data_IF_426428105608
#
_entry.id   IF_426428105608
#
_cell.length_a   1.000
_cell.length_b   1.000
_cell.length_c   1.000
_cell.angle_alpha   90.00
_cell.angle_beta   90.00
_cell.angle_gamma   90.00
#
_symmetry.space_group_name_H-M   'P 1'
#
loop_
_entity.id
_entity.type
_entity.pdbx_description
1 polymer ?
#
# COMPACT_ATOMS: atom_id res chain seq x y z
N UNK A 1 24.98 23.98 11.87
CA UNK A 1 24.14 23.66 10.64
C UNK A 1 22.67 23.80 11.39
N UNK A 2 21.74 25.07 10.53
CA UNK A 2 20.38 24.94 10.98
C UNK A 2 19.73 23.79 11.27
N UNK A 3 19.07 23.45 12.08
CA UNK A 3 18.06 21.59 11.56
C UNK A 3 17.21 22.35 10.54
N UNK A 4 17.05 21.32 9.61
CA UNK A 4 16.42 21.39 8.72
C UNK A 4 14.63 21.46 8.78
N UNK A 5 13.65 22.03 8.46
CA UNK A 5 12.32 22.64 8.54
C UNK A 5 11.67 21.25 7.18
N UNK A 6 11.18 20.26 7.82
CA UNK A 6 10.53 19.12 7.01
C UNK A 6 8.57 19.09 7.20
N UNK A 7 8.39 18.61 6.53
CA UNK A 7 6.96 18.35 6.38
C UNK A 7 6.95 16.80 5.19
N UNK A 8 5.58 16.52 5.72
CA UNK A 8 5.18 15.39 4.40
C UNK A 8 4.05 15.82 3.83
N UNK A 9 3.82 15.18 2.46
CA UNK A 9 3.20 15.76 1.78
C UNK A 9 2.36 14.86 0.96
N UNK A 10 0.53 14.83 1.60
CA UNK A 10 -0.25 13.77 0.09
C UNK A 10 -1.14 15.03 -0.71
N UNK A 11 -0.52 14.73 -2.11
CA UNK A 11 -1.24 15.41 -3.08
C UNK A 11 -1.91 15.20 -3.66
N UNK A 12 -3.68 15.87 -3.59
CA UNK A 12 -4.61 15.21 -4.88
C UNK A 12 -5.49 14.48 -3.96
N UNK A 13 -6.34 13.77 -4.23
CA UNK A 13 -7.42 12.53 -3.85
C UNK A 13 -6.19 11.10 -3.63
N UNK A 14 -5.21 11.48 -3.09
CA UNK A 14 -4.27 9.72 -2.74
C UNK A 14 -3.99 9.17 -1.12
N UNK A 15 -6.00 9.11 -1.36
CA UNK A 15 -6.23 8.63 0.25
C UNK A 15 -5.10 7.52 1.10
N UNK A 16 -4.96 6.49 0.05
CA UNK A 16 -3.63 5.48 0.04
C UNK A 16 -2.63 5.93 0.59
N UNK A 17 -2.09 6.56 0.20
CA UNK A 17 -0.92 7.07 0.32
C UNK A 17 -0.66 7.99 1.74
N UNK A 18 -1.70 7.82 2.31
CA UNK A 18 -1.70 8.22 4.24
C UNK A 18 -0.98 6.50 5.08
N UNK A 19 -1.41 5.94 4.59
CA UNK A 19 -1.14 4.66 4.98
C UNK A 19 0.84 4.35 5.29
N UNK A 20 1.00 5.18 4.78
CA UNK A 20 2.68 5.00 4.40
C UNK A 20 3.54 6.52 5.17
N UNK A 21 3.01 7.84 4.59
CA UNK A 21 3.16 9.32 4.69
C UNK A 21 3.01 9.11 6.36
N UNK A 22 1.84 8.99 6.43
CA UNK A 22 1.32 9.47 8.29
C UNK A 22 1.99 8.86 9.76
N UNK A 23 2.43 7.64 9.54
CA UNK A 23 3.61 6.76 10.58
C UNK A 23 4.79 7.47 10.10
N UNK A 24 4.81 7.66 9.14
CA UNK A 24 6.67 8.52 8.49
C UNK A 24 6.54 9.94 9.38
N UNK A 25 5.56 10.66 9.37
CA UNK A 25 5.12 11.84 10.18
C UNK A 25 5.53 12.19 11.75
N UNK A 26 4.20 10.75 11.95
CA UNK A 26 4.56 10.50 13.80
C UNK A 26 6.60 9.96 14.23
N UNK A 27 6.37 8.80 13.31
CA UNK A 27 8.52 8.39 13.14
C UNK A 27 9.10 9.77 13.40
N UNK A 28 9.08 10.69 12.19
CA UNK A 28 9.79 11.92 12.56
C UNK A 28 9.19 12.95 13.10
N UNK A 29 8.32 13.40 13.83
CA UNK A 29 7.24 14.22 14.57
C UNK A 29 7.35 15.28 13.76
N UNK A 30 6.99 14.99 12.55
CA UNK A 30 6.86 16.26 11.58
C UNK A 30 5.50 16.39 11.07
N UNK A 31 4.89 17.73 10.50
CA UNK A 31 3.61 17.59 10.02
C UNK A 31 3.25 17.33 8.90
N UNK A 32 1.77 16.74 8.44
CA UNK A 32 1.56 16.03 7.53
C UNK A 32 0.46 17.46 6.91
N UNK A 33 1.07 17.39 5.86
CA UNK A 33 0.18 18.73 4.68
C UNK A 33 -0.76 17.83 3.19
N UNK A 34 -1.80 17.67 3.69
CA UNK A 34 -3.12 17.38 2.77
C UNK A 34 -3.25 18.81 1.32
N UNK A 35 -4.01 18.36 0.79
CA UNK A 35 -4.60 19.15 -0.03
C UNK A 35 -6.21 19.02 -0.68
N UNK A 36 -6.69 18.14 0.03
CA UNK A 36 -7.74 17.57 -0.16
C UNK A 36 -8.45 18.20 1.24
N UNK A 37 -9.81 18.18 1.09
CA UNK A 37 -10.31 18.36 2.77
C UNK A 37 -10.74 16.55 3.03
N UNK A 38 -11.79 15.83 1.83
CA UNK A 38 -11.69 14.55 2.69
C UNK A 38 -10.40 13.50 3.06
N UNK A 39 -9.08 14.46 2.59
CA UNK A 39 -7.87 13.70 3.01
C UNK A 39 -8.02 13.96 4.80
N UNK A 40 -8.41 15.41 4.75
CA UNK A 40 -7.72 16.08 6.31
C UNK A 40 -9.18 15.45 7.28
N UNK A 41 -10.06 14.79 6.80
CA UNK A 41 -10.92 14.60 7.78
C UNK A 41 -10.57 13.18 8.02
N UNK A 42 -10.19 11.83 6.65
CA UNK A 42 -8.98 11.00 7.01
C UNK A 42 -8.24 10.49 7.85
N UNK A 43 -7.03 11.93 7.22
CA UNK A 43 -6.03 11.72 8.55
C UNK A 43 -6.27 12.07 9.87
N UNK A 44 -6.98 12.88 10.28
CA UNK A 44 -7.69 13.27 11.57
C UNK A 44 -8.13 11.97 12.07
N UNK A 45 -9.50 11.02 11.25
CA UNK A 45 -10.17 10.07 11.55
C UNK A 45 -9.08 8.41 11.94
N UNK A 46 -8.03 8.12 10.99
CA UNK A 46 -6.99 6.99 11.04
C UNK A 46 -5.81 7.27 11.53
N UNK A 47 -5.63 8.79 11.41
CA UNK A 47 -3.96 8.48 12.38
C UNK A 47 -3.93 10.13 12.84
N UNK A 48 -5.03 10.65 14.51
CA UNK A 48 -5.54 11.28 15.04
C UNK A 48 -3.60 11.60 15.98
N UNK A 49 -2.81 11.16 15.74
CA UNK A 49 -1.85 11.18 16.43
C UNK A 49 -0.76 12.07 15.97
N UNK A 50 -0.87 12.65 14.45
CA UNK A 50 0.15 13.24 13.80
C UNK A 50 -0.54 14.91 13.90
N UNK A 51 -0.01 15.61 13.57
CA UNK A 51 -0.15 17.29 13.22
C UNK A 51 -0.84 17.10 11.77
N UNK A 52 -2.10 17.18 11.47
CA UNK A 52 -2.24 17.40 10.13
C UNK A 52 -2.59 18.79 9.70
N UNK A 53 -2.44 19.62 8.35
CA UNK A 53 -2.53 20.88 7.84
C UNK A 53 -3.66 20.78 6.83
N UNK A 54 -4.32 21.32 6.32
CA UNK A 54 -5.00 21.19 5.03
C UNK A 54 -4.25 22.30 4.12
N UNK A 55 -3.81 22.58 3.24
CA UNK A 55 -3.58 24.04 2.65
C UNK A 55 -3.64 23.57 1.18
N UNK A 56 -4.83 24.61 0.45
CA UNK A 56 -5.28 24.08 -0.99
C UNK A 56 -4.51 24.31 -2.03
N UNK A 57 -4.39 24.18 -3.20
CA UNK A 57 -3.58 24.42 -4.74
C UNK A 57 -3.06 26.14 -4.47
N UNK A 58 -3.74 26.92 -4.46
CA UNK A 58 -3.19 28.15 -4.35
C UNK A 58 -2.37 28.16 -3.42
N UNK A 59 -2.42 28.25 -2.41
CA UNK A 59 -2.08 28.63 -1.14
C UNK A 59 -0.74 28.03 -1.64
N UNK A 60 -0.72 26.25 -1.30
CA UNK A 60 0.63 25.27 -0.89
C UNK A 60 1.86 25.60 -1.22
N UNK A 61 1.57 26.55 -2.81
CA UNK A 61 3.24 26.23 -2.86
C UNK A 61 4.01 27.38 -2.12
N UNK A 62 3.43 28.46 -1.88
CA UNK A 62 3.84 29.80 -0.75
C UNK A 62 4.20 29.23 0.78
N UNK A 63 3.34 28.55 0.71
CA UNK A 63 3.03 28.00 2.75
C UNK A 63 4.22 27.37 2.57
N UNK A 64 4.91 25.88 1.70
CA UNK A 64 5.71 25.29 1.96
C UNK A 64 7.03 26.20 1.72
N UNK A 65 6.90 26.33 1.16
CA UNK A 65 8.81 27.23 0.38
C UNK A 65 9.40 28.34 1.80
N UNK A 66 7.81 28.85 1.66
CA UNK A 66 8.65 29.61 3.18
C UNK A 66 8.80 29.34 4.35
N UNK A 67 8.23 27.73 5.05
CA UNK A 67 8.37 27.11 5.78
C UNK A 67 9.36 25.68 6.26
N UNK A 68 9.15 25.36 5.32
CA UNK A 68 9.97 23.73 4.88
C UNK A 68 11.07 24.11 3.63
N UNK A 69 12.59 23.06 4.22
CA UNK A 69 13.50 22.99 3.73
C UNK A 69 13.33 21.65 2.34
N UNK A 70 12.62 20.61 2.86
CA UNK A 70 12.33 19.26 2.56
C UNK A 70 10.72 19.03 2.83
N UNK A 71 10.62 17.96 1.69
CA UNK A 71 9.37 17.46 1.75
C UNK A 71 9.94 15.62 1.71
N UNK A 72 8.96 14.96 2.40
CA UNK A 72 8.58 13.60 2.21
C UNK A 72 7.29 13.90 1.58
N UNK A 73 7.44 12.64 0.00
CA UNK A 73 6.02 12.52 -0.49
C UNK A 73 6.31 11.38 -1.49
N UNK A 74 4.99 10.50 -1.95
CA UNK A 74 5.54 9.14 -3.04
C UNK A 74 4.96 10.06 -4.61
N UNK A 75 5.23 11.36 -4.62
CA UNK A 75 5.53 12.05 -6.08
C UNK A 75 6.28 12.18 -6.45
N UNK A 76 6.69 12.07 -7.89
CA UNK A 76 8.25 12.16 -8.74
C UNK A 76 8.93 13.73 -8.48
N UNK A 77 10.13 13.54 -8.41
CA UNK A 77 10.70 15.02 -8.43
C UNK A 77 10.03 16.24 -9.49
N UNK A 78 10.23 15.55 -11.00
CA UNK A 78 9.22 16.32 -12.18
C UNK A 78 8.28 16.93 -11.68
N UNK A 79 7.30 16.37 -11.22
CA UNK A 79 5.42 16.15 -10.82
C UNK A 79 5.69 17.54 -9.63
N UNK A 80 6.73 17.16 -8.55
CA UNK A 80 6.25 18.35 -7.53
C UNK A 80 7.30 19.47 -8.11
N UNK A 81 8.21 18.98 -8.95
CA UNK A 81 8.14 20.98 -9.94
C UNK A 81 7.79 21.48 -10.33
N UNK A 82 6.78 20.63 -11.88
CA UNK A 82 5.83 21.55 -11.78
C UNK A 82 4.36 21.61 -10.50
N UNK A 83 4.57 21.05 -9.62
CA UNK A 83 3.57 21.81 -8.66
C UNK A 83 4.22 23.20 -8.22
N UNK A 84 5.50 23.59 -7.65
CA UNK A 84 6.35 24.35 -6.79
C UNK A 84 6.54 25.07 -7.68
N UNK A 85 6.90 24.69 -8.86
CA UNK A 85 7.58 26.05 -10.10
C UNK A 85 7.77 27.33 -10.16
N UNK A 86 6.35 27.94 -10.03
CA UNK A 86 6.23 29.26 -9.13
C UNK A 86 6.84 30.15 -8.26
N UNK A 87 6.25 29.28 -6.74
CA UNK A 87 6.94 29.52 -5.86
C UNK A 87 8.41 28.93 -5.59
N UNK A 88 8.49 28.43 -6.09
CA UNK A 88 10.25 28.45 -5.89
C UNK A 88 10.64 29.42 -6.72
N UNK A 89 10.49 29.99 -7.51
CA UNK A 89 10.85 31.14 -8.54
C UNK A 89 10.58 32.39 -7.48
N UNK A 90 9.17 32.65 -6.93
CA UNK A 90 9.16 33.74 -6.22
C UNK A 90 9.67 33.90 -4.62
N UNK A 91 10.57 32.47 -4.22
CA UNK A 91 11.04 32.35 -2.76
C UNK A 91 12.66 32.56 -3.25
N UNK A 92 12.70 31.79 -4.72
CA UNK A 92 14.22 32.02 -4.98
C UNK A 92 15.21 30.57 -4.13
N UNK A 93 14.05 29.89 -4.08
CA UNK A 93 14.33 28.55 -3.25
C UNK A 93 13.25 27.44 -3.80
N UNK A 94 14.70 26.10 -3.85
CA UNK A 94 13.52 25.07 -4.48
C UNK A 94 13.65 23.84 -3.30
N UNK A 95 12.48 23.49 -2.89
CA UNK A 95 12.30 22.50 -1.73
C UNK A 95 13.00 21.19 -2.35
N UNK A 96 13.78 20.49 -1.10
CA UNK A 96 13.86 19.49 -0.88
C UNK A 96 13.35 18.44 -1.27
N UNK A 97 13.38 17.40 -1.23
CA UNK A 97 12.47 16.06 -2.06
C UNK A 97 12.78 14.26 -0.94
N UNK A 98 12.40 13.93 -0.44
CA UNK A 98 12.82 12.24 -0.13
C UNK A 98 11.24 11.48 -0.74
N UNK A 99 11.51 10.83 -1.89
CA UNK A 99 10.53 9.56 -2.18
C UNK A 99 10.40 9.07 -1.19
N UNK A 100 9.06 8.56 -0.72
CA UNK A 100 8.54 7.44 -0.17
C UNK A 100 7.90 6.35 -0.67
N UNK A 101 8.14 5.13 -0.39
CA UNK A 101 7.36 4.32 -1.13
C UNK A 101 5.40 3.73 -0.43
N UNK A 102 5.01 3.66 -1.23
CA UNK A 102 3.74 3.73 -1.13
C UNK A 102 2.99 2.04 -1.17
N UNK A 103 3.88 0.69 -1.24
CA UNK A 103 4.25 -0.38 -0.61
C UNK A 103 5.09 -1.19 -1.35
N UNK A 104 5.28 -2.80 -1.75
CA UNK A 104 5.98 -3.12 -2.59
C UNK A 104 5.08 -4.46 -3.29
N UNK A 105 5.24 -4.09 -4.86
CA UNK A 105 4.79 -4.08 -6.04
C UNK A 105 5.49 -5.46 -6.85
N UNK A 106 4.88 -6.09 -7.59
CA UNK A 106 5.46 -6.94 -8.50
C UNK A 106 5.66 -6.38 -9.95
N UNK A 107 4.62 -5.80 -9.85
CA UNK A 107 3.61 -4.29 -11.35
C UNK A 107 4.91 -3.35 -11.95
N UNK A 108 5.41 -2.87 -13.25
CA UNK A 108 6.09 -1.92 -13.65
C UNK A 108 7.31 -2.51 -13.95
N UNK A 109 7.60 -3.75 -14.06
CA UNK A 109 8.69 -4.70 -14.56
C UNK A 109 8.25 -4.57 -16.30
N UNK A 110 7.53 -4.30 -17.11
CA UNK A 110 7.35 -4.19 -18.62
C UNK A 110 6.98 -2.58 -18.83
N UNK A 111 6.90 -2.19 -17.90
CA UNK A 111 6.57 -0.14 -18.38
C UNK A 111 7.23 0.73 -18.11
N UNK A 112 7.35 2.09 -18.02
CA UNK A 112 7.93 2.82 -17.33
C UNK A 112 7.46 2.82 -15.91
N UNK A 113 8.25 3.19 -14.72
CA UNK A 113 7.86 2.80 -13.45
C UNK A 113 8.64 3.80 -12.69
N UNK A 114 9.45 2.74 -12.07
CA UNK A 114 11.00 3.25 -11.23
C UNK A 114 11.43 4.51 -12.03
N UNK A 115 11.65 4.54 -12.73
CA UNK A 115 12.40 5.43 -13.75
C UNK A 115 12.15 6.70 -13.58
N UNK A 116 10.65 6.97 -13.09
CA UNK A 116 10.42 8.39 -12.94
C UNK A 116 10.67 9.30 -11.56
N UNK A 117 11.90 8.15 -11.10
CA UNK A 117 12.99 8.45 -9.71
C UNK A 117 14.44 9.33 -10.12
N UNK A 118 14.23 8.90 -11.84
CA UNK A 118 15.69 9.35 -11.56
C UNK A 118 16.14 11.03 -11.67
N UNK A 119 15.36 11.73 -11.25
CA UNK A 119 15.89 13.22 -11.02
C UNK A 119 15.37 13.49 -9.53
N UNK A 120 15.33 12.32 -8.68
CA UNK A 120 15.25 12.52 -7.03
C UNK A 120 16.75 12.05 -6.65
N UNK A 121 16.82 12.80 -5.40
CA UNK A 121 18.35 12.90 -4.91
C UNK A 121 18.20 11.64 -3.71
N UNK A 122 17.17 11.43 -2.96
CA UNK A 122 17.04 10.31 -1.95
C UNK A 122 15.63 9.55 -1.85
N UNK A 123 15.59 8.25 -2.01
CA UNK A 123 14.59 7.28 -1.67
C UNK A 123 14.34 6.71 -0.44
N UNK A 124 13.38 6.68 0.13
CA UNK A 124 13.48 5.32 1.36
C UNK A 124 12.45 4.47 0.86
N UNK A 125 13.41 3.15 1.11
CA UNK A 125 12.43 2.07 0.40
C UNK A 125 12.58 1.22 1.69
N UNK A 126 11.38 0.10 1.08
CA UNK A 126 11.13 -0.99 2.38
C UNK A 126 12.37 -2.35 2.88
N UNK A 127 13.10 -2.15 1.21
CA UNK A 127 14.18 -3.42 1.95
C UNK A 127 14.93 -3.58 0.26
N UNK A 128 15.85 -4.81 0.25
CA UNK A 128 16.59 -5.13 -1.11
C UNK A 128 15.84 -5.12 -2.28
N UNK A 129 14.62 -5.82 -2.26
CA UNK A 129 13.81 -6.01 -3.12
C UNK A 129 13.09 -4.98 -3.98
N UNK A 130 13.07 -3.80 -3.59
CA UNK A 130 13.30 -2.64 -3.89
C UNK A 130 14.32 -1.90 -4.18
N UNK A 131 15.44 -2.05 -3.68
CA UNK A 131 16.54 -1.83 -4.64
C UNK A 131 17.14 -2.45 -5.67
N UNK A 132 16.95 -3.83 -6.05
CA UNK A 132 17.12 -4.83 -6.85
C UNK A 132 15.92 -4.39 -8.29
N UNK A 133 14.42 -3.83 -7.24
CA UNK A 133 14.34 -3.28 -9.04
C UNK A 133 14.93 -1.96 -9.63
N UNK A 134 15.01 -0.55 -8.31
CA UNK A 134 15.71 0.37 -8.91
C UNK A 134 17.07 0.10 -10.05
N UNK A 135 17.80 -0.89 -9.57
CA UNK A 135 19.28 -1.13 -10.13
C UNK A 135 18.55 -1.87 -11.99
N UNK A 136 17.44 -2.48 -11.39
CA UNK A 136 16.94 -3.33 -12.62
C UNK A 136 16.51 -2.48 -13.66
N UNK A 137 15.66 -1.33 -13.21
CA UNK A 137 15.49 0.15 -14.00
C UNK A 137 16.36 1.02 -14.51
N UNK A 138 17.62 0.84 -13.55
CA UNK A 138 18.70 2.07 -14.03
C UNK A 138 18.67 2.99 -13.27
N UNK A 139 18.15 3.20 -11.89
CA UNK A 139 17.55 4.73 -11.56
C UNK A 139 18.49 4.66 -10.10
N UNK A 140 19.13 2.81 -9.24
CA UNK A 140 19.78 3.33 -8.55
C UNK A 140 21.04 3.63 -8.28
N UNK A 141 21.88 4.10 -9.45
CA UNK A 141 22.93 5.06 -9.56
C UNK A 141 22.76 6.29 -9.53
N UNK A 142 21.54 7.11 -9.88
CA UNK A 142 21.34 7.95 -10.33
C UNK A 142 20.52 8.92 -8.66
N UNK A 143 20.21 7.99 -7.66
CA UNK A 143 20.15 8.32 -6.34
C UNK A 143 21.60 8.61 -5.81
N UNK A 144 21.39 10.09 -4.72
CA UNK A 144 22.43 10.09 -4.18
C UNK A 144 22.47 9.04 -2.84
N UNK A 145 21.30 8.40 -2.32
CA UNK A 145 20.95 7.74 -1.47
C UNK A 145 19.70 6.72 -1.32
N UNK A 146 19.15 5.60 -1.44
CA UNK A 146 18.06 4.43 -1.18
C UNK A 146 18.13 3.91 0.35
N UNK A 147 17.35 4.54 1.06
CA UNK A 147 17.33 4.36 2.90
C UNK A 147 16.71 2.79 3.06
N UNK A 148 17.03 1.75 3.47
CA UNK A 148 15.99 0.77 3.72
C UNK A 148 15.13 0.99 5.20
N UNK A 149 13.94 0.96 5.25
CA UNK A 149 13.48 1.40 6.26
C UNK A 149 12.36 0.50 6.88
N UNK A 150 12.87 -0.68 6.43
CA UNK A 150 11.62 -2.01 6.86
C UNK A 150 9.97 -1.89 6.95
N UNK A 151 9.15 -2.82 7.98
CA UNK A 151 8.11 -2.58 7.50
C UNK A 151 7.70 -1.45 8.97
N UNK A 152 8.02 0.15 8.58
CA UNK A 152 7.63 0.54 9.88
C UNK A 152 6.18 0.96 10.07
N UNK A 153 5.59 0.59 9.15
CA UNK A 153 3.79 0.36 9.20
C UNK A 153 3.17 -0.45 10.16
N UNK A 154 3.95 -1.76 10.20
CA UNK A 154 3.24 -2.44 11.11
C UNK A 154 3.44 -2.27 12.33
N UNK A 155 4.52 -1.58 12.30
CA UNK A 155 5.43 -0.98 13.89
C UNK A 155 4.02 0.22 14.78
N UNK A 156 3.73 1.15 13.81
CA UNK A 156 3.02 1.93 13.79
C UNK A 156 1.61 1.18 13.86
N UNK A 157 1.31 0.34 13.13
CA UNK A 157 -0.25 -0.77 13.85
C UNK A 157 -0.15 -1.04 15.10
N UNK A 158 0.98 -1.88 15.19
CA UNK A 158 0.92 -2.35 17.02
C UNK A 158 0.94 -1.32 17.97
N UNK A 159 1.97 -0.37 17.54
CA UNK A 159 1.89 0.97 18.70
C UNK A 159 0.46 1.85 18.82
N UNK A 160 0.06 1.89 18.21
CA UNK A 160 -1.75 1.87 18.08
C UNK A 160 -2.86 1.02 17.73
N UNK A 161 -2.46 -0.08 18.08
CA UNK A 161 -3.61 -1.43 17.90
C UNK A 161 -4.87 -1.15 18.87
N UNK A 162 -5.26 -0.47 19.92
CA UNK A 162 -6.34 -0.40 20.35
C UNK A 162 -7.17 0.78 19.80
N UNK A 163 -6.42 1.47 19.11
CA UNK A 163 -7.37 2.66 18.45
C UNK A 163 -7.67 2.03 16.98
N UNK A 164 -6.77 1.39 16.44
CA UNK A 164 -7.03 0.59 15.09
C UNK A 164 -8.31 -0.66 15.29
N UNK A 165 -8.42 -1.20 16.22
CA UNK A 165 -9.24 -2.33 16.85
C UNK A 165 -10.79 -1.46 17.36
N UNK A 166 -10.46 -0.20 17.87
CA UNK A 166 -12.10 -0.18 17.91
C UNK A 166 -12.16 0.49 16.49
N UNK A 167 -11.20 1.06 15.68
CA UNK A 167 -11.85 1.75 13.65
C UNK A 167 -12.21 0.65 13.11
N UNK A 168 -11.58 -0.84 13.33
CA UNK A 168 -11.76 -1.94 12.63
C UNK A 168 -13.28 -2.18 12.67
N UNK A 169 -13.35 -2.30 14.45
CA UNK A 169 -14.99 -2.76 15.08
C UNK A 169 -15.85 -2.02 14.27
N UNK A 170 -15.61 -0.98 14.42
CA UNK A 170 -17.07 -0.04 13.84
C UNK A 170 -17.28 -0.26 11.88
N UNK A 171 -16.35 0.13 11.19
CA UNK A 171 -16.44 -0.10 10.05
C UNK A 171 -16.55 -1.20 9.07
N UNK A 172 -15.92 -2.35 9.87
CA UNK A 172 -15.96 -3.20 8.93
C UNK A 172 -16.55 -4.42 10.00
N UNK A 173 -16.03 -5.18 11.13
CA UNK A 173 -16.80 -5.87 12.06
C UNK A 173 -18.33 -5.92 12.13
N UNK A 174 -19.09 -4.81 12.60
CA UNK A 174 -20.11 -4.56 12.93
C UNK A 174 -21.01 -4.84 11.95
N UNK A 175 -20.40 -5.24 10.16
CA UNK A 175 -21.28 -4.70 9.36
C UNK A 175 -20.95 -6.12 8.62
N UNK A 176 -20.96 -7.02 9.51
CA UNK A 176 -20.94 -8.60 9.54
C UNK A 176 -21.48 -9.63 10.25
N UNK A 177 -22.11 -10.88 9.45
CA UNK A 177 -22.24 -11.90 10.99
C UNK A 177 -20.92 -12.13 11.25
N UNK A 178 -21.19 -13.10 12.44
CA UNK A 178 -20.53 -13.57 13.30
C UNK A 178 -20.51 -15.33 12.56
N UNK A 179 -19.43 -15.27 11.72
CA UNK A 179 -19.09 -16.56 11.04
C UNK A 179 -17.69 -17.63 11.76
N UNK A 180 -17.69 -18.63 11.48
CA UNK A 180 -16.41 -19.12 11.79
C UNK A 180 -15.24 -18.60 11.33
N UNK A 181 -15.40 -17.80 9.63
CA UNK A 181 -13.67 -17.95 8.48
C UNK A 181 -14.33 -16.48 7.67
N UNK A 182 -13.33 -15.57 7.93
CA UNK A 182 -13.33 -14.27 7.32
C UNK A 182 -12.19 -14.24 6.35
N UNK A 183 -12.35 -14.08 5.15
CA UNK A 183 -11.90 -14.12 3.76
C UNK A 183 -11.58 -12.53 3.39
N UNK A 184 -10.11 -12.27 3.29
CA UNK A 184 -10.00 -10.83 2.39
C UNK A 184 -9.75 -11.27 1.02
N UNK A 185 -10.34 -10.57 0.06
CA UNK A 185 -9.84 -10.56 -1.49
C UNK A 185 -9.47 -9.01 -1.49
N UNK A 186 -8.34 -8.78 -1.84
CA UNK A 186 -7.62 -7.49 -1.89
C UNK A 186 -6.98 -7.62 -3.69
N UNK A 187 -7.84 -7.21 -4.59
CA UNK A 187 -7.21 -7.18 -5.97
C UNK A 187 -6.52 -5.81 -6.56
N UNK A 188 -5.40 -6.14 -7.49
CA UNK A 188 -5.13 -4.88 -7.47
C UNK A 188 -6.17 -3.61 -8.74
N UNK A 189 -5.79 -2.74 -9.79
CA UNK A 189 -6.66 -2.16 -10.53
C UNK A 189 -6.13 -2.79 -12.02
N UNK A 190 -6.86 -2.28 -12.76
CA UNK A 190 -6.28 -2.70 -14.40
C UNK A 190 -5.49 -1.93 -14.85
N UNK A 191 -3.81 -1.68 -14.84
CA UNK A 191 -2.95 -1.13 -15.17
C UNK A 191 -2.74 -1.43 -16.42
N UNK A 192 -1.43 -0.80 -17.24
CA UNK A 192 -1.06 -0.63 -18.27
C UNK A 192 -0.47 -2.25 -18.63
N UNK A 193 -0.14 -2.95 -17.53
CA UNK A 193 0.09 -4.44 -17.76
C UNK A 193 -0.78 -4.84 -17.26
N UNK A 194 -1.97 -4.81 -17.38
CA UNK A 194 -2.97 -5.60 -16.98
C UNK A 194 -3.16 -6.56 -15.63
N UNK A 195 -2.67 -6.05 -14.89
CA UNK A 195 -2.47 -6.73 -13.09
C UNK A 195 -4.07 -7.30 -12.86
N UNK A 196 -4.82 -6.94 -12.91
CA UNK A 196 -6.45 -7.47 -11.77
C UNK A 196 -6.83 -8.72 -12.43
N UNK A 197 -7.11 -9.56 -11.44
CA UNK A 197 -8.37 -10.27 -11.30
C UNK A 197 -9.51 -9.57 -11.24
N UNK A 198 -9.89 -8.52 -10.58
CA UNK A 198 -11.14 -8.00 -10.29
C UNK A 198 -12.64 -8.55 -11.10
N UNK A 199 -12.80 -7.79 -11.55
CA UNK A 199 -13.87 -8.08 -12.63
C UNK A 199 -14.23 -10.22 -13.24
N UNK A 200 -12.73 -10.41 -13.29
CA UNK A 200 -13.42 -11.86 -13.53
C UNK A 200 -13.65 -12.49 -12.10
N UNK A 201 -12.65 -12.57 -11.30
CA UNK A 201 -12.45 -13.32 -10.23
C UNK A 201 -13.51 -13.00 -9.34
N UNK A 202 -13.89 -11.68 -8.82
CA UNK A 202 -14.74 -11.45 -7.95
C UNK A 202 -16.12 -11.70 -8.02
N UNK A 203 -16.68 -12.30 -9.32
CA UNK A 203 -18.30 -12.53 -9.37
C UNK A 203 -18.38 -14.15 -9.03
N UNK A 204 -17.08 -14.83 -9.39
CA UNK A 204 -17.39 -16.07 -9.04
C UNK A 204 -16.81 -16.26 -7.71
N UNK A 205 -16.01 -15.83 -6.83
CA UNK A 205 -16.10 -16.11 -5.26
C UNK A 205 -17.23 -15.55 -4.74
N UNK A 206 -18.11 -14.20 -5.05
CA UNK A 206 -18.65 -14.15 -4.83
C UNK A 206 -20.26 -14.86 -4.82
N UNK A 207 -20.60 -15.58 -6.03
CA UNK A 207 -21.48 -17.14 -6.45
C UNK A 207 -21.45 -18.00 -5.42
N UNK A 208 -19.62 -18.41 -4.97
CA UNK A 208 -19.50 -19.83 -4.90
C UNK A 208 -19.61 -19.54 -3.28
N UNK A 209 -19.43 -18.52 -2.65
CA UNK A 209 -18.91 -18.18 -0.89
C UNK A 209 -19.69 -18.97 -0.49
N UNK A 210 -19.25 -19.49 0.96
CA UNK A 210 -20.01 -20.83 1.45
C UNK A 210 -20.78 -19.52 2.57
N UNK A 211 -21.53 -20.62 3.20
CA UNK A 211 -22.27 -20.06 4.41
C UNK A 211 -21.95 -19.85 5.45
N UNK A 212 -20.79 -20.55 5.93
CA UNK A 212 -19.69 -20.67 7.28
C UNK A 212 -18.71 -19.24 6.94
N UNK A 213 -18.47 -18.83 5.42
CA UNK A 213 -17.68 -17.75 5.73
C UNK A 213 -18.18 -15.92 5.51
N UNK A 214 -16.99 -15.13 5.52
CA UNK A 214 -17.53 -13.98 5.61
C UNK A 214 -16.08 -13.68 4.12
N UNK A 215 -16.94 -12.66 3.22
CA UNK A 215 -15.64 -12.42 2.31
C UNK A 215 -15.64 -10.81 2.09
N UNK A 216 -14.27 -10.15 2.67
CA UNK A 216 -14.43 -8.73 2.43
C UNK A 216 -14.01 -8.30 1.27
N UNK A 217 -13.73 -7.54 0.44
CA UNK A 217 -13.32 -7.50 -0.53
C UNK A 217 -13.04 -5.86 -0.54
N UNK A 218 -11.77 -5.92 -0.73
CA UNK A 218 -10.97 -4.38 -0.65
C UNK A 218 -10.93 -4.05 -2.15
N UNK A 219 -11.19 -2.90 -2.19
CA UNK A 219 -11.53 -2.21 -3.96
C UNK A 219 -10.31 -1.72 -3.53
N UNK A 220 -9.57 -1.21 -4.96
CA UNK A 220 -8.11 -0.11 -4.87
C UNK A 220 -8.64 0.71 -5.62
N UNK A 221 -8.46 2.12 -5.03
CA UNK A 221 -8.99 3.40 -5.21
C UNK A 221 -9.23 3.81 -6.90
N UNK A 222 -8.23 3.02 -7.75
CA UNK A 222 -8.24 3.55 -8.88
C UNK A 222 -9.16 2.84 -9.62
N UNK A 223 -9.84 1.82 -9.14
CA UNK A 223 -11.16 1.22 -9.40
C UNK A 223 -12.48 2.04 -9.71
N UNK A 224 -12.25 2.89 -8.36
CA UNK A 224 -13.49 3.66 -8.22
C UNK A 224 -13.27 4.73 -9.12
N UNK A 225 -12.26 5.28 -9.49
CA UNK A 225 -12.06 6.58 -10.46
C UNK A 225 -12.34 5.96 -12.03
N UNK A 226 -11.68 5.15 -12.43
CA UNK A 226 -11.62 4.66 -13.79
C UNK A 226 -12.87 3.34 -14.26
N UNK A 227 -13.52 3.06 -13.67
CA UNK A 227 -14.42 1.74 -13.80
C UNK A 227 -15.67 2.39 -12.93
N UNK A 228 -16.06 3.49 -12.67
CA UNK A 228 -17.28 3.84 -11.81
C UNK A 228 -18.52 3.38 -12.15
N UNK A 229 -18.84 3.28 -13.66
CA UNK A 229 -19.73 2.54 -14.19
C UNK A 229 -20.26 1.19 -13.68
N UNK A 230 -19.14 0.16 -14.38
CA UNK A 230 -19.04 -0.86 -14.39
C UNK A 230 -18.96 -1.22 -12.81
N UNK A 231 -18.33 -0.22 -11.86
CA UNK A 231 -18.14 -1.18 -10.36
C UNK A 231 -19.51 -0.46 -9.86
N UNK A 232 -20.41 0.46 -10.07
CA UNK A 232 -21.94 0.79 -10.21
C UNK A 232 -22.74 -0.92 -10.30
N UNK A 233 -23.03 -1.32 -11.39
CA UNK A 233 -23.33 -2.34 -12.03
C UNK A 233 -23.30 -3.37 -11.02
N UNK A 234 -21.92 -3.77 -10.45
CA UNK A 234 -21.24 -5.07 -10.08
C UNK A 234 -21.78 -4.51 -8.28
N UNK A 235 -21.76 -3.22 -7.71
CA UNK A 235 -22.24 -3.50 -6.16
C UNK A 235 -23.55 -3.13 -6.61
N UNK A 236 -24.52 -2.91 -7.24
CA UNK A 236 -25.90 -2.91 -7.12
C UNK A 236 -26.61 -4.97 -7.30
N UNK A 237 -25.39 -5.50 -7.75
CA UNK A 237 -26.02 -6.95 -7.82
C UNK A 237 -25.58 -7.54 -6.95
N UNK A 238 -24.42 -7.55 -5.94
CA UNK A 238 -23.65 -8.09 -4.62
C UNK A 238 -24.10 -7.25 -3.72
N UNK A 239 -24.04 -5.84 -3.57
CA UNK A 239 -23.20 -5.65 -1.58
C UNK A 239 -24.49 -6.21 -0.91
N UNK A 240 -25.58 -6.47 -1.02
CA UNK A 240 -27.15 -7.11 -0.72
C UNK A 240 -26.65 -8.02 0.02
N UNK A 241 -25.50 -9.13 -0.52
CA UNK A 241 -25.54 -10.67 0.27
C UNK A 241 -24.81 -10.15 1.52
N UNK A 242 -25.37 -10.95 2.31
CA UNK A 242 -25.18 -10.65 4.07
C UNK A 242 -23.75 -10.72 4.79
N UNK A 243 -23.66 -12.08 4.22
CA UNK A 243 -21.70 -12.42 4.41
C UNK A 243 -20.59 -11.77 3.25
N UNK A 244 -21.02 -10.98 2.65
CA UNK A 244 -19.63 -10.07 1.52
C UNK A 244 -20.07 -8.44 2.62
N UNK A 245 -18.84 -8.34 2.14
CA UNK A 245 -18.55 -6.61 2.93
C UNK A 245 -17.77 -6.15 1.62
N UNK A 246 -18.56 -5.23 0.71
CA UNK A 246 -17.29 -4.61 -0.34
C UNK A 246 -16.52 -3.07 0.07
N UNK A 247 -15.31 -3.04 0.81
CA UNK A 247 -14.48 -1.81 1.15
C UNK A 247 -14.14 -1.09 0.35
N UNK A 248 -14.78 -0.07 0.31
CA UNK A 248 -14.05 1.11 -0.56
C UNK A 248 -12.87 2.05 0.04
N UNK A 249 -13.58 2.36 1.18
CA UNK A 249 -12.49 3.16 1.64
C UNK A 249 -12.25 2.93 2.98
N UNK A 250 -11.21 2.23 3.22
CA UNK A 250 -10.70 2.04 4.74
C UNK A 250 -8.79 2.51 4.72
N UNK A 251 -8.44 3.23 5.03
CA UNK A 251 -7.25 3.29 4.93
C UNK A 251 -5.97 2.91 5.52
N UNK A 252 -6.08 2.57 6.90
CA UNK A 252 -5.14 1.65 7.28
C UNK A 252 -5.36 0.18 7.16
N UNK A 253 -4.44 -1.01 6.17
CA UNK A 253 -4.74 -2.46 5.84
C UNK A 253 -4.45 -3.19 7.24
N UNK A 254 -3.49 -2.77 7.46
CA UNK A 254 -2.77 -3.91 8.89
C UNK A 254 -4.16 -4.17 9.60
N UNK A 255 -5.11 -3.39 10.68
CA UNK A 255 -6.07 -3.67 11.14
C UNK A 255 -7.01 -4.92 10.56
N UNK A 256 -7.61 -4.18 9.00
CA UNK A 256 -8.00 -5.33 8.51
C UNK A 256 -7.49 -7.03 8.01
N UNK A 257 -6.04 -7.03 7.98
CA UNK A 257 -5.10 -8.11 7.77
C UNK A 257 -5.23 -8.67 8.86
N UNK A 258 -5.11 -8.17 10.39
CA UNK A 258 -4.82 -8.54 11.49
C UNK A 258 -6.23 -9.57 11.71
N UNK A 259 -7.62 -9.32 11.27
CA UNK A 259 -8.39 -9.65 11.47
C UNK A 259 -8.60 -10.93 10.78
N UNK A 260 -8.68 -11.06 9.32
CA UNK A 260 -8.50 -12.06 8.62
C UNK A 260 -7.81 -13.43 8.46
N UNK A 261 -8.31 -14.33 8.22
CA UNK A 261 -8.02 -15.60 8.32
C UNK A 261 -7.30 -16.19 7.35
N UNK A 262 -7.30 -15.27 6.41
CA UNK A 262 -6.31 -15.81 4.93
C UNK A 262 -7.16 -14.79 4.11
N UNK A 263 -5.59 -13.94 2.93
CA UNK A 263 -5.77 -13.35 1.94
C UNK A 263 -5.68 -14.14 0.56
N UNK A 264 -6.47 -13.66 -0.18
CA UNK A 264 -7.05 -14.11 -1.62
C UNK A 264 -6.69 -12.76 -2.07
N UNK A 265 -5.11 -12.94 -3.79
CA UNK A 265 -5.49 -11.27 -4.17
C UNK A 265 -4.41 -11.78 -5.85
N UNK A 266 -3.83 -10.46 -6.31
CA UNK A 266 -3.08 -11.06 -7.31
C UNK A 266 -1.92 -9.88 -7.29
N UNK A 267 -1.71 -9.01 -7.65
CA UNK A 267 -0.14 -8.81 -8.16
C UNK A 267 -0.49 -7.39 -7.33
N UNK A 268 -1.48 -7.31 -5.90
CA UNK A 268 -1.23 -6.23 -4.91
C UNK A 268 -0.26 -5.92 -3.77
N UNK A 269 0.08 -4.61 -3.73
CA UNK A 269 1.44 -4.90 -2.95
C UNK A 269 0.81 -5.08 -1.33
N UNK A 270 -0.65 -5.10 -0.90
CA UNK A 270 -1.14 -5.66 0.54
C UNK A 270 -0.92 -6.71 0.69
N UNK A 271 -0.25 -7.88 -0.51
CA UNK A 271 -0.32 -9.25 0.09
C UNK A 271 1.31 -9.37 0.65
N UNK A 272 2.20 -7.99 -0.06
CA UNK A 272 3.57 -8.13 1.15
C UNK A 272 3.46 -7.53 2.07
N UNK A 273 2.23 -6.92 2.52
CA UNK A 273 1.92 -6.43 3.94
C UNK A 273 1.41 -7.66 4.64
N UNK A 274 0.90 -8.31 4.14
CA UNK A 274 0.45 -9.67 4.96
C UNK A 274 1.21 -11.00 4.66
N UNK A 275 2.30 -11.02 4.41
CA UNK A 275 3.52 -11.82 4.95
C UNK A 275 3.69 -11.35 6.47
N UNK A 276 3.51 -10.75 7.48
CA UNK A 276 3.71 -10.54 8.34
C UNK A 276 2.86 -11.46 9.48
N UNK A 277 1.85 -11.75 8.72
CA UNK A 277 0.94 -12.26 9.43
C UNK A 277 1.50 -14.32 9.51
N UNK A 278 1.71 -14.58 8.51
CA UNK A 278 2.42 -15.91 8.26
C UNK A 278 0.89 -16.89 8.04
N UNK A 279 -0.16 -16.14 7.47
CA UNK A 279 -2.13 -16.85 7.03
C UNK A 279 -1.70 -17.83 5.86
N UNK A 280 -2.98 -18.47 5.96
CA UNK A 280 -2.64 -19.01 4.27
C UNK A 280 -2.86 -17.53 3.05
N UNK A 281 -2.49 -17.86 2.03
CA UNK A 281 -2.54 -16.91 1.04
C UNK A 281 -2.73 -17.67 -1.14
N UNK A 282 -3.55 -17.18 -0.99
CA UNK A 282 -3.99 -17.69 -2.58
C UNK A 282 -4.12 -16.49 -3.46
N UNK A 283 -3.90 -17.07 -4.89
CA UNK A 283 -3.60 -16.11 -5.52
C UNK A 283 -4.30 -15.64 -7.02
N UNK A 284 -4.81 -15.41 -7.81
CA UNK A 284 -5.21 -14.88 -9.23
C UNK A 284 -3.79 -14.79 -10.07
N UNK A 285 -3.81 -15.55 -11.07
CA UNK A 285 -2.74 -14.96 -11.96
C UNK A 285 -3.51 -14.19 -13.27
N UNK A 286 -4.06 -12.93 -13.46
CA UNK A 286 -4.34 -12.48 -14.58
C UNK A 286 -3.67 -13.19 -16.01
N UNK A 287 -2.24 -13.15 -15.94
CA UNK A 287 -1.11 -13.55 -17.21
C UNK A 287 -1.66 -14.78 -17.68
N UNK A 288 -2.71 -15.93 -16.45
CA UNK A 288 -2.64 -17.25 -17.15
C UNK A 288 -1.48 -17.81 -17.18
N UNK A 289 -1.38 -19.22 -17.24
CA UNK A 289 -0.34 -20.14 -17.61
C UNK A 289 1.16 -19.38 -17.62
N UNK A 290 1.09 -19.06 -18.80
CA UNK A 290 2.30 -18.54 -19.73
C UNK A 290 3.23 -17.70 -18.96
N UNK A 291 2.82 -17.01 -17.93
CA UNK A 291 3.69 -16.85 -17.03
C UNK A 291 3.57 -17.30 -15.81
N UNK A 292 4.16 -18.63 -15.48
CA UNK A 292 4.13 -19.48 -14.48
C UNK A 292 5.02 -18.63 -13.02
N UNK A 293 6.23 -17.92 -13.91
CA UNK A 293 7.31 -17.77 -13.03
C UNK A 293 8.02 -16.37 -13.42
N UNK A 294 8.91 -15.46 -12.38
CA UNK A 294 9.39 -14.20 -12.58
C UNK A 294 8.96 -13.35 -11.57
N UNK A 295 10.24 -12.17 -12.43
CA UNK A 295 9.93 -10.83 -11.06
C UNK A 295 8.24 -10.32 -10.78
N UNK A 296 7.52 -10.63 -12.18
CA UNK A 296 6.02 -10.21 -12.03
C UNK A 296 4.91 -10.82 -11.39
N UNK A 297 5.58 -12.15 -10.05
CA UNK A 297 4.64 -12.97 -9.66
C UNK A 297 5.71 -13.00 -8.61
N UNK A 298 6.72 -12.60 -7.83
CA UNK A 298 7.44 -13.21 -6.85
C UNK A 298 6.50 -13.38 -5.74
N UNK A 299 5.67 -12.43 -5.52
CA UNK A 299 4.71 -12.90 -4.23
C UNK A 299 3.63 -13.89 -4.54
N UNK A 300 3.70 -14.86 -5.74
CA UNK A 300 2.86 -15.68 -5.56
C UNK A 300 3.28 -17.46 -5.05
N UNK A 301 4.83 -17.07 -4.98
CA UNK A 301 5.30 -18.38 -4.29
C UNK A 301 4.97 -18.41 -2.89
N UNK A 302 4.19 -17.24 -2.33
CA UNK A 302 4.18 -17.05 -1.15
C UNK A 302 2.16 -18.23 -0.54
N UNK A 303 2.21 -18.92 -1.27
CA UNK A 303 0.22 -18.99 -1.63
C UNK A 303 -0.23 -20.06 -3.08
N UNK A 304 -1.37 -20.61 -2.68
CA UNK A 304 -1.95 -21.31 -3.99
C UNK A 304 -2.26 -20.76 -4.63
N UNK A 305 -1.65 -20.75 -6.10
CA UNK A 305 -2.38 -20.16 -7.32
C UNK A 305 -3.96 -20.77 -7.58
N UNK A 306 -4.66 -19.84 -7.61
CA UNK A 306 -5.82 -19.89 -8.26
C UNK A 306 -6.53 -19.74 -9.84
N UNK A 307 -6.85 -21.02 -10.71
CA UNK A 307 -7.06 -20.24 -12.07
C UNK A 307 -9.02 -20.73 -12.18
N UNK A 308 -9.68 -19.61 -12.84
CA UNK A 308 -10.22 -19.25 -13.04
C UNK A 308 -10.91 -20.83 -14.67
N UNK A 309 -9.74 -21.05 -14.90
CA UNK A 309 -10.09 -22.10 -16.08
C UNK A 309 -10.13 -23.53 -15.83
N UNK A 310 -10.00 -24.16 -14.33
CA UNK A 310 -9.96 -25.38 -14.03
C UNK A 310 -11.34 -25.57 -13.19
N UNK A 311 -12.03 -26.34 -13.16
CA UNK A 311 -13.15 -27.00 -12.43
C UNK A 311 -13.04 -27.74 -10.97
N UNK A 312 -12.64 -27.40 -9.83
CA UNK A 312 -12.75 -27.36 -8.92
C UNK A 312 -13.59 -25.77 -8.53
N UNK A 313 -14.70 -25.95 -7.26
CA UNK A 313 -15.09 -24.56 -6.35
C UNK A 313 -13.87 -24.11 -6.01
N UNK A 314 -13.41 -23.07 -6.22
CA UNK A 314 -12.30 -21.86 -5.03
C UNK A 314 -12.52 -22.41 -3.98
N UNK A 315 -13.25 -22.06 -3.13
CA UNK A 315 -13.72 -23.06 -1.73
C UNK A 315 -13.21 -24.09 -1.27
N UNK A 316 -13.39 -25.62 -2.51
CA UNK A 316 -13.41 -26.52 -2.02
C UNK A 316 -11.34 -26.60 -2.26
N UNK A 317 -10.79 -25.94 -3.17
CA UNK A 317 -9.42 -26.09 -3.47
C UNK A 317 -9.05 -25.38 -1.69
N UNK A 318 -9.54 -24.44 -1.89
CA UNK A 318 -9.05 -23.06 -0.62
C UNK A 318 -8.90 -24.67 0.64
N UNK A 319 -10.16 -25.23 0.86
CA UNK A 319 -10.15 -26.04 2.29
C UNK A 319 -9.57 -27.16 2.16
N UNK A 320 -9.51 -27.55 0.75
CA UNK A 320 -8.44 -29.46 0.63
C UNK A 320 -6.83 -28.54 0.98
N UNK A 321 -6.64 -27.23 1.20
CA UNK A 321 -4.78 -27.10 1.01
C UNK A 321 -4.72 -26.40 2.13
N UNK A 322 -5.28 -25.98 3.09
CA UNK A 322 -5.26 -25.32 4.24
C UNK A 322 -4.75 -26.18 4.64
N UNK A 323 -4.96 -27.17 5.60
CA UNK A 323 -3.86 -28.27 6.09
C UNK A 323 -2.61 -28.31 6.40
N UNK A 324 -1.92 -28.20 4.63
CA UNK A 324 -0.99 -28.46 4.35
C UNK A 324 -0.20 -26.94 4.17
N UNK A 325 -0.89 -25.87 4.17
CA UNK A 325 -0.68 -24.76 4.22
C UNK A 325 0.78 -23.99 4.55
N UNK A 326 1.09 -24.36 6.07
CA UNK A 326 1.74 -23.95 7.05
C UNK A 326 3.07 -24.50 6.50
N UNK A 327 3.33 -26.00 6.13
CA UNK A 327 4.16 -26.45 5.65
C UNK A 327 4.68 -26.53 4.40
N UNK A 328 3.98 -26.51 3.62
CA UNK A 328 5.11 -25.48 2.16
C UNK A 328 5.09 -24.40 2.27
N UNK A 329 4.29 -23.36 2.78
CA UNK A 329 4.42 -21.77 2.38
C UNK A 329 5.30 -21.04 3.35
N UNK A 330 5.23 -21.51 4.49
CA UNK A 330 5.55 -20.61 6.13
C UNK A 330 7.19 -20.24 5.57
N UNK A 331 7.91 -21.01 5.31
CA UNK A 331 9.89 -20.64 4.73
C UNK A 331 9.71 -19.92 3.99
N UNK A 332 8.98 -19.83 2.94
CA UNK A 332 8.83 -19.12 1.47
C UNK A 332 8.31 -17.72 2.03
N UNK A 333 6.79 -17.92 2.89
CA UNK A 333 6.86 -16.08 3.34
C UNK A 333 7.79 -15.65 3.83
N UNK A 334 8.64 -16.49 4.61
CA UNK A 334 9.44 -15.70 5.84
C UNK A 334 10.75 -15.54 4.75
N UNK A 335 11.28 -15.73 3.82
CA UNK A 335 12.23 -15.47 3.17
C UNK A 335 11.83 -14.79 1.99
N UNK A 336 10.90 -14.77 1.43
CA UNK A 336 10.39 -13.05 0.42
C UNK A 336 9.58 -12.33 1.81
N UNK A 337 9.70 -12.24 2.76
CA UNK A 337 9.42 -11.27 4.06
C UNK A 337 10.74 -10.40 3.74
N UNK A 338 11.90 -11.36 4.18
CA UNK A 338 12.95 -10.80 4.71
C UNK A 338 13.75 -10.05 3.44
N UNK A 339 13.50 -10.79 2.56
CA UNK A 339 13.87 -9.63 0.99
C UNK A 339 13.13 -8.72 0.52
N UNK A 340 12.16 -8.43 1.51
CA UNK A 340 11.20 -7.40 0.91
C UNK A 340 11.27 -6.14 1.96
N UNK A 341 11.70 -6.82 3.59
CA UNK A 341 11.31 -5.83 4.37
C UNK A 341 12.73 -6.00 5.43
N UNK A 342 13.68 -5.06 4.78
CA UNK A 342 14.48 -4.73 5.96
C UNK A 342 14.50 -5.10 7.37
N UNK A 343 15.08 -5.73 8.09
CA UNK A 343 14.75 -6.24 9.41
C UNK A 343 14.73 -4.83 9.98
N UNK A 344 13.84 -4.73 10.92
CA UNK A 344 13.26 -3.64 11.90
C UNK A 344 13.98 -3.39 12.92
N UNK A 345 14.51 -1.99 12.73
CA UNK A 345 15.11 -1.85 13.88
C UNK A 345 14.55 -0.53 14.43
N UNK A 346 14.66 -0.59 15.64
CA UNK A 346 14.40 0.07 16.81
C UNK A 346 14.05 1.58 16.12
N UNK A 347 12.78 2.22 16.21
CA UNK A 347 12.03 3.12 16.20
C UNK A 347 12.88 4.24 16.48
N UNK A 348 13.69 4.43 17.73
CA UNK A 348 14.98 5.84 17.55
C UNK A 348 15.91 5.30 16.32
N UNK A 349 16.38 4.07 16.01
CA UNK A 349 17.42 4.16 15.43
C UNK A 349 16.99 4.46 13.82
N UNK A 350 16.00 4.09 13.38
CA UNK A 350 15.61 4.01 12.21
C UNK A 350 15.40 5.73 11.69
N UNK A 351 14.62 6.62 13.15
CA UNK A 351 14.79 8.08 13.05
C UNK A 351 16.10 8.65 12.52
N UNK A 352 16.86 8.02 13.61
CA UNK A 352 18.47 8.48 13.34
C UNK A 352 18.95 8.85 12.27
N UNK A 353 18.95 7.23 11.31
CA UNK A 353 19.15 6.77 9.90
C UNK A 353 18.48 8.20 8.96
N UNK A 354 17.73 8.32 9.11
CA UNK A 354 16.79 9.28 8.27
C UNK A 354 17.16 10.74 8.45
N UNK A 355 17.39 11.30 9.87
CA UNK A 355 17.71 12.18 10.63
C UNK A 355 19.12 12.61 9.44
N UNK A 356 20.22 11.43 9.89
CA UNK A 356 21.32 11.34 9.04
C UNK A 356 21.57 11.60 7.34
N UNK A 357 20.28 10.96 6.55
CA UNK A 357 20.22 11.20 5.45
C UNK A 357 19.85 12.25 5.07
N UNK A 358 18.88 13.20 5.51
CA UNK A 358 18.50 14.40 5.21
C UNK A 358 19.80 15.25 5.52
N UNK A 359 20.73 15.27 6.47
CA UNK A 359 21.48 16.34 6.98
C UNK A 359 22.79 15.61 5.60
N UNK A 360 22.71 14.56 5.24
CA UNK A 360 24.00 14.68 4.06
C UNK A 360 22.98 15.24 2.94
N UNK A 361 21.85 15.70 2.46
CA UNK A 361 21.37 16.32 1.06
C UNK A 361 21.32 17.57 1.25
#
# INVERSE_FOLDING_TARGET
MSEKKMAALVYGRMAHHLDHIAPLCELLSIPLIVTEIDLLESAKKYYPFIETVYWGYPELGDQVLSRFDLLFCSLTRSFVDSIFSFAQHVHQKRVATVWCPHGNSDKGQRTYFMEGLNEERAALVYGQKIIDFLIQKGVYSQLQAALPIGNFRHAHYLKHKEHYTALLQEEVVKKLPVLPQTLLYAPTWEDEEKNSSFFDAAPHLIQQLPKDANLIIKIHPNILIQHEVDLDVFLEKWEKKPNLLIVKDFTPIYPLLDFVDLYIGDMSSVGYDFLTLNKPMFFFNPHGKEEASGPALYLHRCGLSLSSSENPSFYSLIRSHLPFDKAQFSAVRKEVYDYTFTKSSEEAVLKEAILKLINSL
#
